data_IF_017791134602
#
_entry.id   IF_017791134602
#
_cell.length_a   1.000
_cell.length_b   1.000
_cell.length_c   1.000
_cell.angle_alpha   90.00
_cell.angle_beta   90.00
_cell.angle_gamma   90.00
#
_symmetry.space_group_name_H-M   'P 1'
#
loop_
_entity.id
_entity.type
_entity.pdbx_description
1 polymer ?
#
# COMPACT_ATOMS: atom_id res chain seq x y z
N UNK A 1 31.00 -18.19 17.40
CA UNK A 1 29.47 -17.35 17.02
C UNK A 1 29.00 -18.31 16.34
N UNK A 2 27.87 -18.79 16.65
CA UNK A 2 27.13 -19.63 16.09
C UNK A 2 26.43 -18.82 14.97
N UNK A 3 27.24 -19.33 13.56
CA UNK A 3 26.32 -19.11 11.90
C UNK A 3 25.04 -19.04 12.23
N UNK A 4 24.32 -17.91 12.13
CA UNK A 4 22.88 -17.96 12.40
C UNK A 4 22.26 -18.25 10.78
N UNK A 5 22.19 -19.38 10.31
CA UNK A 5 21.75 -19.78 8.95
C UNK A 5 20.22 -19.54 8.98
N UNK A 6 20.30 -18.14 8.71
CA UNK A 6 19.01 -17.08 7.58
C UNK A 6 19.41 -17.68 6.80
N UNK A 7 17.61 -18.58 6.32
CA UNK A 7 17.56 -19.06 4.98
C UNK A 7 17.85 -17.62 3.78
N UNK A 8 17.88 -17.62 2.49
CA UNK A 8 18.16 -16.79 1.54
C UNK A 8 17.23 -15.81 1.58
N UNK A 9 17.68 -14.46 1.74
CA UNK A 9 16.55 -13.38 2.09
C UNK A 9 15.73 -13.55 3.38
N UNK A 10 15.98 -14.30 4.22
CA UNK A 10 14.94 -13.72 5.70
C UNK A 10 16.36 -13.35 6.50
N UNK A 11 15.76 -12.14 7.65
CA UNK A 11 16.89 -11.17 8.13
C UNK A 11 16.10 -10.90 9.43
N UNK A 12 16.84 -11.39 10.79
CA UNK A 12 16.33 -10.64 11.70
C UNK A 12 16.80 -8.79 12.00
N UNK A 13 15.43 -8.14 12.25
CA UNK A 13 15.46 -6.56 12.22
C UNK A 13 14.42 -6.45 13.60
N UNK A 14 15.11 -6.22 15.18
CA UNK A 14 14.87 -5.62 15.71
C UNK A 14 13.75 -7.02 16.46
N UNK A 15 14.79 -8.30 16.79
CA UNK A 15 14.14 -9.16 17.69
C UNK A 15 13.07 -9.75 16.86
N UNK A 16 12.51 -9.20 15.31
CA UNK A 16 11.54 -9.77 14.38
C UNK A 16 11.88 -10.23 13.36
N UNK A 17 11.51 -11.17 11.86
CA UNK A 17 11.85 -11.69 10.78
C UNK A 17 11.48 -10.93 9.52
N UNK A 18 12.36 -10.31 9.05
CA UNK A 18 11.43 -9.66 7.43
C UNK A 18 12.50 -10.26 6.09
N UNK A 19 11.51 -10.40 5.08
CA UNK A 19 12.15 -11.10 3.96
C UNK A 19 12.01 -9.73 2.92
N UNK A 20 13.46 -10.47 2.52
CA UNK A 20 13.66 -9.41 1.29
C UNK A 20 13.57 -10.54 -0.57
N UNK A 21 12.73 -9.98 -1.20
CA UNK A 21 12.65 -10.26 -2.47
C UNK A 21 12.95 -9.42 -3.51
N UNK A 22 12.61 -8.68 -4.72
CA UNK A 22 12.60 -8.44 -5.76
C UNK A 22 10.94 -8.36 -6.42
N UNK A 23 11.00 -6.73 -6.38
CA UNK A 23 9.14 -6.81 -6.84
C UNK A 23 8.98 -5.67 -7.98
N UNK A 24 8.39 -5.87 -9.18
CA UNK A 24 8.43 -4.40 -10.02
C UNK A 24 10.44 -3.63 -9.89
N UNK A 25 11.20 -4.53 -9.97
CA UNK A 25 12.77 -3.38 -10.28
C UNK A 25 13.28 -3.55 -9.10
N UNK A 26 12.33 -3.42 -7.94
CA UNK A 26 12.92 -2.42 -6.57
C UNK A 26 13.28 -4.12 -5.74
N UNK A 27 14.10 -3.78 -5.21
CA UNK A 27 13.66 -4.37 -3.56
C UNK A 27 13.24 -4.26 -2.12
N UNK A 28 12.23 -5.20 -1.93
CA UNK A 28 11.22 -5.32 -0.94
C UNK A 28 11.87 -5.83 -0.09
N UNK A 29 11.59 -5.11 1.13
CA UNK A 29 11.97 -6.01 2.38
C UNK A 29 10.49 -5.60 3.24
N UNK A 30 9.71 -6.75 3.59
CA UNK A 30 8.62 -7.30 4.23
C UNK A 30 8.88 -7.52 5.54
N UNK A 31 8.44 -7.04 6.09
CA UNK A 31 8.50 -7.73 7.70
C UNK A 31 7.36 -8.23 8.28
N UNK A 32 7.30 -9.37 8.52
CA UNK A 32 6.85 -10.63 9.14
C UNK A 32 6.21 -10.60 10.63
N UNK A 33 6.87 -9.60 11.27
CA UNK A 33 6.23 -9.40 12.36
C UNK A 33 6.36 -10.75 13.51
N UNK A 34 6.94 -11.82 13.24
CA UNK A 34 7.10 -13.02 14.13
C UNK A 34 8.62 -12.90 14.66
N UNK A 35 8.50 -13.32 16.01
CA UNK A 35 10.07 -13.34 16.57
C UNK A 35 10.80 -14.16 16.12
N UNK A 36 12.50 -13.87 16.15
CA UNK A 36 13.19 -14.33 15.62
C UNK A 36 13.68 -15.68 16.12
N UNK A 37 12.78 -16.76 15.98
CA UNK A 37 13.12 -18.26 15.94
C UNK A 37 13.36 -19.24 14.98
N UNK A 38 14.15 -20.58 15.29
CA UNK A 38 14.35 -21.37 13.76
C UNK A 38 13.27 -21.94 13.25
N UNK A 39 12.01 -21.98 13.87
CA UNK A 39 10.87 -22.77 13.42
C UNK A 39 10.08 -21.40 12.35
N UNK A 40 10.60 -19.94 13.09
CA UNK A 40 10.30 -19.12 12.06
C UNK A 40 10.71 -18.79 10.75
N UNK A 41 12.40 -18.64 11.16
CA UNK A 41 13.27 -18.83 10.01
C UNK A 41 12.67 -19.41 9.21
N UNK A 42 12.47 -21.00 9.65
CA UNK A 42 12.35 -21.89 8.20
C UNK A 42 11.07 -21.39 7.42
N UNK A 43 9.93 -21.04 8.16
CA UNK A 43 8.32 -20.54 7.74
C UNK A 43 8.89 -19.13 6.89
N UNK A 44 9.64 -18.57 7.05
CA UNK A 44 9.68 -17.06 6.54
C UNK A 44 10.79 -17.72 5.64
N UNK A 45 11.89 -18.69 5.31
CA UNK A 45 12.30 -18.96 3.85
C UNK A 45 11.43 -19.25 2.80
N UNK A 46 10.35 -20.71 3.79
CA UNK A 46 9.37 -20.92 2.34
C UNK A 46 8.46 -19.75 1.88
N UNK A 47 7.90 -18.36 2.72
CA UNK A 47 7.27 -18.00 2.49
C UNK A 47 7.57 -16.92 1.83
N UNK A 48 9.12 -16.50 1.70
CA UNK A 48 9.88 -15.99 0.28
C UNK A 48 10.12 -16.69 -1.07
N UNK A 49 10.18 -18.45 -1.20
CA UNK A 49 10.16 -19.03 -1.80
C UNK A 49 8.83 -18.97 -2.45
N UNK A 50 7.46 -19.38 -2.35
CA UNK A 50 6.53 -18.92 -2.61
C UNK A 50 6.15 -17.58 -3.33
N UNK A 51 6.86 -16.48 -2.24
CA UNK A 51 6.74 -15.32 -3.27
C UNK A 51 7.42 -14.84 -4.13
N UNK A 52 8.63 -15.50 -4.45
CA UNK A 52 9.46 -15.08 -5.65
C UNK A 52 9.03 -16.39 -6.30
N UNK A 53 8.21 -17.02 -6.51
CA UNK A 53 7.83 -18.01 -7.19
C UNK A 53 6.51 -17.87 -8.00
N UNK A 54 5.57 -17.15 -6.99
CA UNK A 54 4.32 -16.52 -7.63
C UNK A 54 4.77 -15.41 -8.54
N UNK A 55 6.11 -13.99 -8.52
CA UNK A 55 6.64 -13.04 -8.94
C UNK A 55 6.58 -13.80 -10.09
N UNK A 56 7.46 -15.23 -10.24
CA UNK A 56 7.75 -14.82 -11.57
C UNK A 56 6.81 -16.01 -12.37
N UNK A 57 5.73 -16.34 -12.22
CA UNK A 57 5.04 -16.67 -13.32
C UNK A 57 3.67 -16.28 -13.05
N UNK A 58 4.12 -15.03 -12.66
CA UNK A 58 3.14 -13.62 -12.96
C UNK A 58 1.25 -13.70 -12.13
N UNK A 59 1.60 -14.12 -11.28
CA UNK A 59 0.06 -14.65 -10.09
C UNK A 59 0.51 -14.12 -8.87
N UNK A 60 1.12 -13.45 -8.73
CA UNK A 60 1.25 -12.65 -7.42
C UNK A 60 0.98 -11.20 -7.03
N UNK A 61 -0.38 -11.48 -6.44
CA UNK A 61 -0.82 -10.41 -5.82
C UNK A 61 -0.01 -9.86 -4.41
N UNK A 62 0.38 -8.20 -4.61
CA UNK A 62 1.08 -7.95 -3.35
C UNK A 62 0.23 -7.38 -2.51
N UNK A 63 -0.85 -7.16 -2.84
CA UNK A 63 -1.78 -6.32 -1.94
C UNK A 63 -2.43 -7.20 -0.99
N UNK A 64 -3.17 -8.50 -1.83
CA UNK A 64 -3.39 -9.53 -1.20
C UNK A 64 -2.65 -10.27 -0.09
N UNK A 65 -1.41 -10.23 -0.47
CA UNK A 65 -0.34 -11.00 0.70
C UNK A 65 0.26 -10.19 1.32
N UNK A 66 0.65 -8.70 1.20
CA UNK A 66 0.63 -7.91 2.60
C UNK A 66 -0.23 -6.65 2.90
N UNK A 67 -1.68 -6.88 2.74
CA UNK A 67 -2.31 -6.24 2.85
C UNK A 67 -2.36 -4.40 3.88
N UNK A 68 -1.51 -5.07 4.69
CA UNK A 68 -1.06 -3.93 5.80
C UNK A 68 0.20 -3.22 5.45
N UNK A 69 1.03 -3.34 3.83
CA UNK A 69 2.61 -3.12 3.97
C UNK A 69 2.65 -1.65 3.69
N UNK A 70 3.06 -1.01 4.81
CA UNK A 70 3.88 0.52 3.76
C UNK A 70 4.13 0.72 1.71
N UNK A 71 4.89 -0.39 1.81
CA UNK A 71 4.89 -0.75 0.80
C UNK A 71 3.72 -0.73 -0.77
N UNK A 72 2.55 -0.60 -0.51
CA UNK A 72 1.33 -1.13 -1.21
C UNK A 72 1.02 0.99 -1.81
N UNK A 73 1.70 1.81 -1.41
CA UNK A 73 1.83 3.34 -1.73
C UNK A 73 2.86 3.44 -2.59
N UNK A 74 3.89 2.63 -2.35
CA UNK A 74 5.06 2.72 -3.55
C UNK A 74 4.90 2.25 -4.84
N UNK A 75 3.78 1.19 -4.70
CA UNK A 75 3.47 0.39 -5.56
C UNK A 75 2.32 0.98 -6.32
N UNK A 76 1.45 2.07 -6.22
CA UNK A 76 0.30 2.39 -6.46
C UNK A 76 -0.87 1.47 -6.16
N UNK A 77 -0.78 0.04 -5.07
CA UNK A 77 -1.50 -0.24 -4.81
C UNK A 77 -2.74 -0.55 -3.92
N UNK A 78 -2.38 1.21 -3.41
CA UNK A 78 -3.77 1.38 -2.05
C UNK A 78 -4.60 1.53 -3.17
N UNK A 79 -6.20 1.24 -2.60
CA UNK A 79 -7.43 1.70 -3.03
C UNK A 79 -7.36 2.44 -2.82
N UNK A 80 -7.13 3.83 -3.49
CA UNK A 80 -7.29 5.24 -2.91
C UNK A 80 -9.13 4.99 -3.10
N UNK A 81 -9.71 4.95 -1.96
CA UNK A 81 -10.89 5.40 -1.76
C UNK A 81 -11.33 7.03 -1.39
N UNK A 82 -10.65 7.65 -2.86
CA UNK A 82 -10.93 9.50 -2.92
C UNK A 82 -12.43 9.07 -2.53
N UNK A 83 -13.13 10.03 -1.60
CA UNK A 83 -14.07 10.47 -1.67
C UNK A 83 -15.17 11.39 -2.92
N UNK A 84 -15.80 11.62 -3.11
CA UNK A 84 -16.42 12.50 -3.62
C UNK A 84 -15.93 13.77 -3.55
N UNK A 85 -15.79 13.89 -2.00
CA UNK A 85 -15.46 15.52 -1.85
C UNK A 85 -14.03 16.09 -2.32
N UNK A 86 -13.41 15.22 -2.21
CA UNK A 86 -11.90 14.97 -2.50
C UNK A 86 -11.92 15.50 -3.67
N UNK A 87 -12.89 14.71 -4.67
CA UNK A 87 -12.65 14.78 -6.18
C UNK A 87 -13.09 16.03 -6.15
N UNK A 88 -14.03 16.51 -6.26
CA UNK A 88 -15.08 17.54 -6.34
C UNK A 88 -14.03 19.10 -5.77
N UNK A 89 -13.46 18.70 -5.12
CA UNK A 89 -12.57 19.71 -4.50
C UNK A 89 -11.31 20.17 -5.51
N UNK A 90 -10.82 18.81 -5.95
CA UNK A 90 -9.30 19.21 -6.93
C UNK A 90 -10.25 19.62 -8.16
N UNK A 91 -11.45 19.21 -8.46
CA UNK A 91 -12.15 19.67 -9.90
C UNK A 91 -12.37 21.39 -9.53
N UNK A 92 -12.80 21.55 -8.86
CA UNK A 92 -13.34 23.71 -8.28
C UNK A 92 -11.63 24.00 -8.51
N UNK A 93 -10.80 23.31 -8.09
CA UNK A 93 -9.13 23.72 -8.60
C UNK A 93 -8.86 23.70 -9.27
N UNK A 94 -9.02 22.99 -10.14
CA UNK A 94 -8.91 23.10 -11.34
C UNK A 94 -9.56 24.09 -12.59
N UNK A 95 -11.03 24.24 -12.46
CA UNK A 95 -11.67 25.15 -12.85
C UNK A 95 -12.07 26.60 -12.43
N UNK A 96 -11.07 26.75 -11.26
CA UNK A 96 -11.21 28.17 -10.65
C UNK A 96 -10.24 29.41 -12.10
N UNK A 97 -9.47 28.04 -12.77
CA UNK A 97 -8.41 29.00 -13.36
C UNK A 97 -9.35 29.39 -15.22
N UNK A 98 -10.61 28.75 -14.79
CA UNK A 98 -11.17 28.90 -16.36
C UNK A 98 -12.57 29.59 -16.08
N UNK A 99 -12.98 29.64 -14.87
CA UNK A 99 -14.48 30.46 -14.27
C UNK A 99 -14.28 31.73 -13.60
N UNK A 100 -14.96 32.51 -13.71
CA UNK A 100 -15.24 33.67 -12.73
C UNK A 100 -15.56 33.27 -11.20
N UNK A 101 -15.13 34.75 -10.64
CA UNK A 101 -15.08 34.36 -9.00
C UNK A 101 -16.48 34.05 -8.67
N UNK A 102 -17.57 34.27 -9.47
CA UNK A 102 -18.71 34.15 -9.06
C UNK A 102 -19.56 33.17 -9.56
N UNK A 103 -18.89 32.35 -10.83
CA UNK A 103 -19.72 31.42 -11.20
C UNK A 103 -18.53 29.89 -10.43
N UNK A 104 -17.55 29.80 -9.75
CA UNK A 104 -16.85 29.51 -9.01
C UNK A 104 -17.43 29.49 -7.25
N UNK A 105 -18.05 30.48 -6.58
CA UNK A 105 -18.74 30.64 -5.35
C UNK A 105 -20.05 29.79 -5.68
N UNK A 106 -20.91 29.90 -6.60
CA UNK A 106 -22.12 28.50 -7.13
C UNK A 106 -21.31 27.51 -7.33
N UNK A 107 -20.35 27.29 -7.91
CA UNK A 107 -20.07 25.54 -8.10
C UNK A 107 -19.35 25.00 -6.54
N UNK A 108 -19.28 26.03 -5.45
CA UNK A 108 -18.50 25.84 -4.29
C UNK A 108 -20.03 25.16 -3.45
N UNK A 109 -20.77 26.23 -3.54
CA UNK A 109 -22.64 26.41 -2.83
C UNK A 109 -23.61 24.94 -3.35
N UNK A 110 -23.42 24.87 -4.53
CA UNK A 110 -23.69 23.26 -4.97
C UNK A 110 -23.09 22.19 -4.23
N UNK A 111 -21.55 21.75 -4.69
CA UNK A 111 -21.12 20.96 -4.14
C UNK A 111 -20.97 20.84 -2.86
N UNK A 112 -21.19 21.94 -1.74
CA UNK A 112 -21.51 21.97 -0.40
C UNK A 112 -22.66 21.63 -0.09
N UNK A 113 -23.55 21.59 -0.62
CA UNK A 113 -25.20 21.71 -0.29
C UNK A 113 -25.57 19.65 -0.68
N UNK A 114 -24.66 19.40 -1.97
CA UNK A 114 -24.99 17.82 -2.33
C UNK A 114 -24.06 16.95 -1.19
N UNK A 115 -22.71 17.24 -0.60
CA UNK A 115 -21.93 16.41 0.39
C UNK A 115 -22.18 16.55 1.48
N UNK A 116 -23.75 17.59 2.03
CA UNK A 116 -23.95 17.61 3.49
C UNK A 116 -24.59 16.58 3.38
N UNK A 117 -26.07 16.51 1.88
CA UNK A 117 -27.39 15.87 2.20
C UNK A 117 -26.62 13.85 1.84
N UNK A 118 -25.52 13.59 1.15
CA UNK A 118 -25.10 12.43 1.71
C UNK A 118 -24.37 11.95 2.67
N UNK A 119 -24.44 12.41 4.12
CA UNK A 119 -24.41 11.88 5.37
C UNK A 119 -25.52 11.83 6.05
N UNK A 120 -26.97 11.83 5.68
CA UNK A 120 -27.83 11.59 6.77
C UNK A 120 -28.82 10.62 6.37
N UNK A 121 -27.93 9.71 6.22
CA UNK A 121 -28.85 7.54 6.25
C UNK A 121 -27.47 6.95 6.89
#
# INVERSE_FOLDING_TARGET
MANSAYPAGVENHGGKLRITFKYRGKRVRENLRVPDTPKNRKIAGELRASVCFAIRTGTFDYAERFPDSPNLKLFGLVKKDITVGELAQKWLTLKAMEISSNALNRYQSVMKKYATEAWRG
#
